data_IF_826363372389
#
_entry.id   IF_826363372389
#
_cell.length_a   1.000
_cell.length_b   1.000
_cell.length_c   1.000
_cell.angle_alpha   90.00
_cell.angle_beta   90.00
_cell.angle_gamma   90.00
#
_symmetry.space_group_name_H-M   'P 1'
#
loop_
_entity.id
_entity.type
_entity.pdbx_description
1 polymer ?
#
# COMPACT_ATOMS: atom_id res chain seq x y z
N UNK A 1 18.43 -75.71 3.79
CA UNK A 1 18.82 -74.74 4.61
C UNK A 1 18.39 -73.27 4.66
N UNK A 2 17.54 -72.56 5.22
CA UNK A 2 16.95 -71.24 4.85
C UNK A 2 17.96 -70.19 5.73
N UNK A 3 17.89 -68.92 4.69
CA UNK A 3 19.22 -67.80 5.50
C UNK A 3 17.90 -67.39 6.38
N UNK A 4 18.60 -66.81 7.19
CA UNK A 4 18.31 -65.65 8.56
C UNK A 4 18.06 -64.64 8.31
N UNK A 5 16.66 -64.19 8.77
CA UNK A 5 16.32 -62.89 8.96
C UNK A 5 17.17 -62.19 9.63
N UNK A 6 17.80 -61.18 8.73
CA UNK A 6 18.74 -59.92 9.71
C UNK A 6 17.63 -58.60 9.91
N UNK A 7 17.70 -58.63 11.04
CA UNK A 7 17.15 -56.75 11.37
C UNK A 7 17.11 -55.87 10.56
N UNK A 8 16.09 -55.68 10.56
CA UNK A 8 15.12 -53.61 9.78
C UNK A 8 15.82 -53.10 11.62
N UNK A 9 17.10 -52.64 11.52
CA UNK A 9 16.83 -51.29 12.66
C UNK A 9 16.27 -50.61 12.00
N UNK A 10 15.11 -50.16 12.46
CA UNK A 10 13.96 -49.05 13.08
C UNK A 10 14.34 -48.35 13.33
N UNK A 11 15.24 -47.59 12.53
CA UNK A 11 15.56 -45.83 13.06
C UNK A 11 14.76 -45.02 12.86
N UNK A 12 13.58 -45.53 14.36
CA UNK A 12 12.93 -44.52 14.49
C UNK A 12 13.27 -43.15 15.29
N UNK A 13 13.69 -42.41 14.58
CA UNK A 13 13.07 -40.93 14.53
C UNK A 13 11.62 -40.77 14.77
N UNK A 14 11.69 -40.94 15.51
CA UNK A 14 10.06 -40.63 16.75
C UNK A 14 9.95 -39.24 16.63
N UNK A 15 9.36 -38.77 16.06
CA UNK A 15 8.87 -37.06 16.00
C UNK A 15 7.94 -36.97 16.97
N UNK A 16 8.95 -36.63 18.20
CA UNK A 16 8.19 -36.49 19.46
C UNK A 16 7.15 -35.39 19.18
N UNK A 17 5.73 -36.22 19.39
CA UNK A 17 4.64 -35.79 18.87
C UNK A 17 4.42 -34.63 20.39
N UNK A 18 4.69 -33.43 19.90
CA UNK A 18 4.65 -32.55 21.13
C UNK A 18 2.97 -32.24 21.39
N UNK A 19 2.56 -32.61 22.21
CA UNK A 19 1.49 -32.56 23.40
C UNK A 19 0.83 -31.27 23.60
N UNK A 20 -0.20 -30.88 23.15
CA UNK A 20 -0.76 -29.51 23.28
C UNK A 20 -0.73 -29.44 24.09
N UNK A 21 -1.12 -28.06 24.63
CA UNK A 21 -0.80 -27.64 25.91
C UNK A 21 -2.44 -27.55 26.67
N UNK A 22 -2.62 -28.45 27.12
CA UNK A 22 -4.10 -27.88 28.35
C UNK A 22 -4.84 -26.84 27.93
N UNK A 23 -3.90 -25.51 28.11
CA UNK A 23 -3.99 -24.11 28.36
C UNK A 23 -4.79 -23.77 26.84
N UNK A 24 -4.31 -23.92 25.98
CA UNK A 24 -4.89 -23.63 24.39
C UNK A 24 -6.35 -24.13 24.44
N UNK A 25 -7.01 -24.88 24.97
CA UNK A 25 -8.41 -25.10 25.40
C UNK A 25 -9.17 -24.02 25.39
N UNK A 26 -8.67 -23.27 26.34
CA UNK A 26 -9.61 -22.37 27.35
C UNK A 26 -8.73 -20.73 27.19
N UNK A 27 -7.60 -20.85 27.25
CA UNK A 27 -6.45 -20.04 27.23
C UNK A 27 -5.72 -19.90 25.56
N UNK A 28 -6.23 -19.65 24.72
CA UNK A 28 -5.26 -19.79 23.72
C UNK A 28 -4.42 -18.73 23.45
N UNK A 29 -3.36 -18.71 23.63
CA UNK A 29 -2.31 -17.41 23.24
C UNK A 29 -2.10 -16.53 22.57
N UNK A 30 -2.96 -16.99 21.31
CA UNK A 30 -3.76 -16.12 20.28
C UNK A 30 -5.18 -15.81 19.94
N UNK A 31 -6.03 -15.13 20.99
CA UNK A 31 -7.38 -14.39 20.78
C UNK A 31 -7.65 -14.36 19.42
N UNK A 32 -9.13 -14.98 19.11
CA UNK A 32 -9.39 -14.46 17.45
C UNK A 32 -9.93 -13.18 17.81
N UNK A 33 -9.22 -12.35 16.92
CA UNK A 33 -9.68 -10.99 16.38
C UNK A 33 -11.28 -10.53 15.76
N UNK A 34 -12.12 -9.79 15.91
CA UNK A 34 -12.69 -9.03 15.87
C UNK A 34 -12.67 -7.45 14.83
N UNK A 35 -12.81 -7.69 13.86
CA UNK A 35 -12.92 -6.15 13.37
C UNK A 35 -14.05 -5.27 13.62
N UNK A 36 -14.00 -4.27 14.22
CA UNK A 36 -15.48 -3.49 14.29
C UNK A 36 -15.19 -1.96 13.99
N UNK A 37 -14.14 -1.62 13.63
CA UNK A 37 -13.47 -0.05 13.85
C UNK A 37 -13.68 -0.13 11.94
N UNK A 38 -14.48 0.55 10.76
CA UNK A 38 -14.61 0.84 9.66
C UNK A 38 -13.50 1.72 9.61
N UNK A 39 -12.91 1.02 8.33
CA UNK A 39 -12.19 2.39 7.60
C UNK A 39 -12.66 3.73 7.11
N UNK A 40 -12.25 4.87 7.52
CA UNK A 40 -12.77 6.14 7.56
C UNK A 40 -11.85 6.81 6.81
N UNK A 41 -10.70 6.71 5.94
CA UNK A 41 -9.72 7.18 5.14
C UNK A 41 -10.38 7.16 3.61
N UNK A 42 -9.39 8.05 2.39
CA UNK A 42 -9.88 7.66 1.62
C UNK A 42 -9.27 6.69 1.05
N UNK A 43 -10.28 5.91 0.19
CA UNK A 43 -9.45 4.10 -0.48
C UNK A 43 -8.29 4.79 -1.26
N UNK A 44 -7.32 4.02 -1.65
CA UNK A 44 -6.26 3.81 -2.59
C UNK A 44 -6.75 3.43 -3.72
N UNK A 45 -6.29 4.18 -4.46
CA UNK A 45 -6.71 4.18 -6.30
C UNK A 45 -5.40 3.73 -7.04
N UNK A 46 -5.71 3.21 -8.31
CA UNK A 46 -4.66 2.69 -9.27
C UNK A 46 -3.67 3.93 -9.52
N UNK A 47 -4.46 5.28 -9.69
CA UNK A 47 -3.77 6.48 -10.27
C UNK A 47 -3.29 7.80 -9.26
N UNK A 48 -3.81 7.38 -7.96
CA UNK A 48 -3.49 8.18 -6.68
C UNK A 48 -2.14 7.80 -6.30
N UNK A 49 -1.32 9.34 -6.03
CA UNK A 49 0.53 9.36 -5.48
C UNK A 49 0.07 9.52 -4.25
N UNK A 50 -1.56 9.12 -3.58
CA UNK A 50 -1.03 9.40 -1.49
C UNK A 50 -0.88 8.31 -1.29
N UNK A 51 0.35 7.88 -1.43
CA UNK A 51 0.73 6.35 -1.20
C UNK A 51 0.88 6.80 0.75
N UNK A 52 1.54 7.76 0.96
CA UNK A 52 2.12 7.75 2.27
C UNK A 52 0.47 8.32 3.51
N UNK A 53 0.06 9.30 2.58
CA UNK A 53 -1.39 9.37 3.24
C UNK A 53 -2.31 8.05 3.48
N UNK A 54 -2.33 7.33 2.47
CA UNK A 54 -3.13 5.98 2.92
C UNK A 54 -2.63 5.02 3.60
N UNK A 55 -1.59 5.04 3.71
CA UNK A 55 -0.73 4.01 4.45
C UNK A 55 -0.47 4.55 5.79
N UNK A 56 -0.11 5.98 6.34
CA UNK A 56 -0.75 6.72 7.77
C UNK A 56 -2.14 6.38 8.00
N UNK A 57 -3.09 6.38 7.68
CA UNK A 57 -4.55 6.04 7.66
C UNK A 57 -4.70 4.44 7.88
N UNK A 58 -4.10 3.36 6.96
CA UNK A 58 -4.24 2.47 6.66
C UNK A 58 -3.26 1.75 8.40
N UNK A 59 -2.39 2.07 8.46
CA UNK A 59 -1.68 1.85 9.89
C UNK A 59 -2.79 2.52 11.24
N UNK A 60 -3.08 3.52 10.95
CA UNK A 60 -4.18 3.73 12.21
C UNK A 60 -5.48 3.00 12.26
N UNK A 61 -5.90 2.70 11.37
CA UNK A 61 -6.97 1.72 10.91
C UNK A 61 -6.83 0.16 11.76
N UNK A 62 -5.31 -0.18 11.09
CA UNK A 62 -5.05 -1.61 11.21
C UNK A 62 -4.95 -1.79 13.42
N UNK A 63 -4.33 -0.53 13.68
CA UNK A 63 -4.10 -0.43 15.01
C UNK A 63 -5.50 -0.52 15.70
N UNK A 64 -6.26 -0.01 15.39
CA UNK A 64 -7.82 0.61 16.17
C UNK A 64 -8.26 -1.13 16.12
N UNK A 65 -7.92 -1.70 15.16
CA UNK A 65 -9.08 -2.88 14.84
C UNK A 65 -7.52 -4.37 15.53
N UNK A 66 -6.24 -3.82 16.16
CA UNK A 66 -5.50 -4.91 16.61
C UNK A 66 -4.93 -5.68 15.77
N UNK A 67 -4.85 -5.50 14.05
CA UNK A 67 -4.71 -5.97 13.31
C UNK A 67 -3.23 -5.60 12.70
N UNK A 68 -2.51 -4.58 13.56
CA UNK A 68 -0.98 -4.10 12.92
C UNK A 68 0.30 -5.28 12.48
N UNK A 69 0.27 -6.17 14.14
CA UNK A 69 1.14 -7.17 14.17
C UNK A 69 1.19 -8.07 12.61
N UNK A 70 -0.26 -8.34 12.43
CA UNK A 70 -0.23 -8.88 11.35
C UNK A 70 -0.27 -8.82 9.72
N UNK A 71 0.37 -7.36 9.91
CA UNK A 71 0.24 -6.60 8.73
C UNK A 71 1.39 -6.51 8.28
N UNK A 72 2.22 -6.10 9.21
CA UNK A 72 3.55 -5.10 9.22
C UNK A 72 5.11 -6.33 9.84
N UNK A 73 4.13 -6.95 10.97
CA UNK A 73 5.63 -7.95 11.51
C UNK A 73 4.57 -9.27 11.46
N UNK A 74 4.42 -9.62 10.59
CA UNK A 74 3.67 -11.22 10.51
C UNK A 74 5.12 -12.34 11.51
N UNK A 75 4.37 -13.30 12.46
CA UNK A 75 5.67 -14.00 12.97
C UNK A 75 4.86 -15.18 12.70
N UNK A 76 5.89 -16.65 12.95
CA UNK A 76 5.13 -17.42 12.15
C UNK A 76 4.80 -18.58 13.37
N UNK A 77 3.72 -18.71 13.55
CA UNK A 77 2.69 -19.62 14.48
C UNK A 77 3.26 -21.37 14.15
N UNK A 78 3.67 -21.85 15.59
CA UNK A 78 3.76 -23.39 15.45
C UNK A 78 2.52 -24.18 16.15
N UNK A 79 2.10 -25.00 14.81
CA UNK A 79 0.56 -25.31 15.27
C UNK A 79 0.78 -26.76 15.85
N UNK A 80 1.77 -27.39 16.60
CA UNK A 80 1.62 -28.72 17.17
C UNK A 80 1.46 -28.35 18.72
N UNK A 81 1.80 -27.14 19.18
CA UNK A 81 1.97 -26.81 20.74
C UNK A 81 0.23 -26.71 21.01
N UNK A 82 0.02 -25.54 20.14
CA UNK A 82 -1.60 -24.74 20.58
C UNK A 82 -2.20 -24.49 19.27
N UNK A 83 -2.63 -25.56 19.27
CA UNK A 83 -3.88 -25.81 17.71
C UNK A 83 -4.67 -24.97 17.58
N UNK A 84 -5.61 -24.31 19.01
CA UNK A 84 -6.60 -23.41 18.96
C UNK A 84 -6.54 -22.19 18.50
N UNK A 85 -4.69 -21.84 19.31
CA UNK A 85 -4.28 -20.23 18.95
C UNK A 85 -3.80 -20.21 17.42
N UNK A 86 -3.35 -21.19 16.82
CA UNK A 86 -2.47 -21.52 15.11
C UNK A 86 -3.97 -21.37 14.68
N UNK A 87 -5.64 -21.57 14.63
CA UNK A 87 -6.25 -21.49 13.99
C UNK A 87 -6.90 -19.86 14.25
N UNK A 88 -6.70 -19.52 15.87
CA UNK A 88 -7.39 -17.76 15.74
C UNK A 88 -6.38 -17.07 14.73
N UNK A 89 -4.85 -17.55 15.20
CA UNK A 89 -3.74 -17.19 14.36
C UNK A 89 -3.96 -16.97 13.08
N UNK A 90 -4.27 -17.80 11.97
CA UNK A 90 -5.18 -18.16 10.55
C UNK A 90 -6.40 -17.15 10.17
N UNK A 91 -7.31 -17.18 11.00
CA UNK A 91 -8.68 -16.43 10.99
C UNK A 91 -7.84 -14.91 10.67
N UNK A 92 -6.96 -14.70 11.58
CA UNK A 92 -7.09 -13.00 12.47
C UNK A 92 -6.19 -12.75 10.78
N UNK A 93 -4.88 -13.31 10.15
CA UNK A 93 -4.51 -13.28 8.63
C UNK A 93 -5.52 -13.10 7.73
N UNK A 94 -6.70 -13.85 7.56
CA UNK A 94 -7.89 -13.73 6.70
C UNK A 94 -8.30 -12.27 6.87
N UNK A 95 -8.50 -11.94 8.34
CA UNK A 95 -8.93 -11.06 8.53
C UNK A 95 -8.11 -9.39 8.10
N UNK A 96 -7.00 -9.42 8.52
CA UNK A 96 -5.88 -8.67 8.29
C UNK A 96 -6.45 -8.19 6.42
N UNK A 97 -6.28 -9.62 5.70
CA UNK A 97 -6.25 -9.55 4.08
C UNK A 97 -7.87 -8.93 3.59
N UNK A 98 -8.96 -9.39 4.84
CA UNK A 98 -10.47 -8.60 4.12
C UNK A 98 -10.25 -6.78 4.33
N UNK A 99 -8.99 -6.64 5.81
CA UNK A 99 -9.24 -5.43 6.30
C UNK A 99 -8.46 -4.56 5.49
N UNK A 100 -7.36 -4.99 4.58
CA UNK A 100 -6.48 -4.43 3.98
C UNK A 100 -7.70 -4.13 2.45
N UNK A 101 -8.24 -5.33 1.96
CA UNK A 101 -8.78 -5.15 1.15
C UNK A 101 -10.23 -3.95 0.81
N UNK A 102 -10.74 -3.92 2.35
CA UNK A 102 -11.55 -3.10 2.31
C UNK A 102 -11.19 -1.40 2.11
N UNK A 103 -9.55 -1.47 2.50
CA UNK A 103 -9.08 0.13 2.01
C UNK A 103 -8.99 0.44 0.80
N UNK A 104 -8.84 -0.63 -0.57
CA UNK A 104 -8.55 0.06 -1.53
C UNK A 104 -10.07 -0.13 -2.56
N UNK A 105 -9.58 0.71 -3.75
CA UNK A 105 -10.68 0.52 -5.27
C UNK A 105 -10.54 -0.74 -5.47
N UNK A 106 -11.47 -1.19 -6.13
CA UNK A 106 -11.83 -2.83 -7.27
C UNK A 106 -10.58 -2.28 -7.87
N UNK A 107 -10.03 -1.27 -8.65
CA UNK A 107 -9.09 -1.00 -9.60
C UNK A 107 -8.21 -2.24 -8.86
N UNK A 108 -7.63 -1.97 -7.88
CA UNK A 108 -6.59 -2.63 -6.76
C UNK A 108 -6.86 -4.08 -6.41
N UNK A 109 -8.02 -4.67 -6.46
CA UNK A 109 -8.23 -5.87 -6.23
C UNK A 109 -7.18 -6.85 -6.80
N UNK A 110 -6.58 -6.92 -7.83
CA UNK A 110 -5.95 -7.79 -8.78
C UNK A 110 -4.55 -7.80 -7.93
N UNK A 111 -3.98 -7.34 -7.12
CA UNK A 111 -2.97 -7.05 -6.58
C UNK A 111 -3.19 -8.08 -4.97
N UNK A 112 -4.40 -8.08 -4.66
CA UNK A 112 -4.45 -8.96 -3.16
C UNK A 112 -4.83 -10.13 -3.56
N UNK A 113 -3.68 -10.72 -2.87
CA UNK A 113 -3.51 -12.23 -3.06
C UNK A 113 -3.52 -13.21 -1.74
N UNK A 114 -5.02 -13.60 -1.65
CA UNK A 114 -5.20 -14.20 -0.60
C UNK A 114 -4.65 -15.39 0.02
N UNK A 115 -4.35 -15.90 -0.91
CA UNK A 115 -3.22 -17.07 -0.37
C UNK A 115 -1.73 -16.63 0.08
N UNK A 116 -1.06 -15.70 -0.70
CA UNK A 116 -0.24 -15.30 -0.38
C UNK A 116 0.07 -14.43 0.70
N UNK A 117 -1.07 -13.94 1.50
CA UNK A 117 -1.35 -13.19 2.86
C UNK A 117 -1.17 -12.15 2.46
N UNK A 118 -1.54 -11.22 3.83
CA UNK A 118 -1.83 -9.61 3.99
C UNK A 118 -0.31 -9.13 3.67
N UNK A 119 0.31 -9.60 3.99
CA UNK A 119 2.08 -8.99 3.99
C UNK A 119 2.42 -8.53 2.46
N UNK A 120 2.52 -9.94 1.58
CA UNK A 120 2.26 -9.76 0.01
C UNK A 120 1.43 -9.12 -0.41
N UNK A 121 0.10 -8.84 -0.10
CA UNK A 121 -0.79 -7.72 -0.65
C UNK A 121 -0.47 -6.28 -0.36
N UNK A 122 0.09 -6.36 0.83
CA UNK A 122 0.62 -4.69 1.01
C UNK A 122 1.74 -4.63 0.70
N UNK A 123 2.94 -5.20 0.42
CA UNK A 123 3.78 -5.02 -0.60
C UNK A 123 4.00 -4.95 -2.06
N UNK A 124 2.93 -5.15 -2.41
CA UNK A 124 2.52 -5.55 -3.49
C UNK A 124 2.16 -4.10 -3.61
N UNK A 125 0.72 -3.51 -3.56
CA UNK A 125 0.65 -1.91 -3.09
C UNK A 125 1.22 -1.35 -3.31
N UNK A 126 2.12 -1.16 -2.52
CA UNK A 126 3.32 -0.23 -1.91
C UNK A 126 4.32 -0.32 -3.23
N UNK A 127 4.83 -1.77 -3.85
CA UNK A 127 5.36 -1.73 -5.06
C UNK A 127 4.68 -0.71 -5.97
N UNK A 128 3.64 -1.18 -6.30
CA UNK A 128 2.76 -0.68 -7.73
C UNK A 128 2.69 1.03 -7.34
N UNK A 129 2.08 1.24 -6.48
CA UNK A 129 1.87 2.85 -5.97
C UNK A 129 3.27 3.77 -6.35
N UNK A 130 4.59 3.25 -5.73
CA UNK A 130 5.70 3.72 -5.77
C UNK A 130 6.29 3.25 -6.84
N UNK A 131 6.17 2.42 -8.13
CA UNK A 131 6.31 2.02 -8.90
C UNK A 131 5.42 3.08 -10.53
N UNK A 132 5.06 4.00 -9.78
CA UNK A 132 4.38 5.29 -10.99
C UNK A 132 5.24 5.88 -11.47
N UNK A 133 6.01 5.50 -12.91
CA UNK A 133 6.96 5.53 -13.34
C UNK A 133 7.95 6.67 -13.00
N UNK A 134 9.01 6.84 -13.71
CA UNK A 134 9.61 8.58 -14.27
C UNK A 134 8.61 9.56 -14.85
N UNK A 135 8.04 9.26 -15.47
CA UNK A 135 7.06 9.95 -16.03
C UNK A 135 6.00 10.47 -15.21
N UNK A 136 5.45 9.89 -14.41
CA UNK A 136 4.60 10.43 -13.30
C UNK A 136 5.44 11.44 -12.35
N UNK A 137 6.39 11.12 -11.68
CA UNK A 137 7.47 12.01 -11.34
C UNK A 137 7.87 13.00 -12.01
N UNK A 138 7.94 12.96 -13.28
CA UNK A 138 8.57 14.33 -14.07
C UNK A 138 7.13 15.04 -14.85
N UNK A 139 5.69 14.61 -14.76
CA UNK A 139 4.97 15.29 -14.94
C UNK A 139 4.32 16.50 -13.00
N UNK A 140 4.57 15.29 -12.39
CA UNK A 140 4.02 16.39 -11.14
C UNK A 140 5.24 17.23 -11.17
N UNK A 141 6.74 17.06 -10.74
CA UNK A 141 7.37 18.09 -10.65
C UNK A 141 7.24 19.33 -11.60
N UNK A 142 6.91 18.83 -13.11
CA UNK A 142 6.63 19.84 -14.11
C UNK A 142 5.49 20.81 -13.29
N UNK A 143 4.30 20.37 -12.98
CA UNK A 143 3.19 20.98 -12.00
C UNK A 143 3.79 21.86 -11.32
N UNK A 144 4.63 21.50 -10.30
CA UNK A 144 5.23 22.55 -9.05
C UNK A 144 6.36 23.40 -10.18
N UNK A 145 6.97 23.10 -10.89
CA UNK A 145 7.46 23.95 -11.32
C UNK A 145 6.58 25.06 -12.38
N UNK A 146 5.54 24.64 -13.39
CA UNK A 146 4.40 25.54 -13.74
C UNK A 146 3.91 26.16 -12.93
N UNK A 147 3.86 26.21 -11.59
CA UNK A 147 2.52 26.88 -10.79
C UNK A 147 3.78 28.17 -10.40
N UNK A 148 2.50 28.67 -10.33
CA UNK A 148 3.16 30.79 -10.11
C UNK A 148 1.76 31.33 -8.76
N UNK A 149 2.56 32.49 -8.15
CA UNK A 149 1.91 32.63 -7.60
C UNK A 149 0.47 33.35 -8.43
N UNK A 150 -0.95 33.49 -8.18
CA UNK A 150 -1.48 34.45 -8.47
C UNK A 150 -2.04 35.66 -7.61
N UNK A 151 -2.23 37.17 -8.12
CA UNK A 151 -2.26 38.42 -7.01
C UNK A 151 -3.93 37.80 -6.39
N UNK A 152 -4.52 36.91 -7.14
CA UNK A 152 -5.88 36.17 -6.08
C UNK A 152 -5.48 35.31 -4.89
N UNK A 153 -4.27 34.36 -4.85
CA UNK A 153 -3.92 33.56 -3.69
C UNK A 153 -2.83 33.98 -3.00
N UNK A 154 -3.34 33.41 -1.85
CA UNK A 154 -1.94 32.93 -1.00
C UNK A 154 -0.92 32.70 -1.00
N UNK A 155 0.47 33.57 -0.99
CA UNK A 155 2.03 33.12 -1.06
C UNK A 155 2.05 31.60 -0.38
N UNK A 156 2.00 31.79 1.00
CA UNK A 156 1.97 30.41 1.43
C UNK A 156 0.90 29.23 1.17
N UNK A 157 -0.04 29.60 0.54
CA UNK A 157 -0.68 28.37 0.23
C UNK A 157 -0.15 28.15 -1.21
N UNK A 158 0.40 28.89 -2.08
CA UNK A 158 1.18 28.28 -3.44
C UNK A 158 2.45 27.27 -2.98
N UNK A 159 2.84 27.94 -1.70
CA UNK A 159 4.44 27.64 -1.78
C UNK A 159 3.94 26.61 -0.77
N UNK A 160 3.00 26.11 -0.11
CA UNK A 160 2.49 25.16 0.47
C UNK A 160 2.61 23.51 -0.65
N UNK A 161 1.62 24.28 -1.55
CA UNK A 161 1.13 23.29 -3.35
C UNK A 161 2.41 22.91 -4.01
N UNK A 162 3.36 23.85 -3.91
CA UNK A 162 4.76 23.88 -4.30
C UNK A 162 5.34 22.43 -3.55
N UNK A 163 5.33 22.26 -2.47
CA UNK A 163 6.53 21.81 -1.51
C UNK A 163 5.70 20.45 -1.50
N UNK A 164 4.08 20.13 -1.80
CA UNK A 164 3.33 19.34 -1.64
C UNK A 164 4.07 18.35 -2.64
N UNK A 165 4.06 18.73 -4.03
CA UNK A 165 3.99 18.36 -5.07
C UNK A 165 5.61 18.12 -5.04
N UNK A 166 6.40 18.46 -4.64
CA UNK A 166 7.50 17.93 -5.17
C UNK A 166 8.08 16.61 -3.96
N UNK A 167 7.59 16.59 -2.71
CA UNK A 167 7.23 15.84 -1.70
C UNK A 167 6.70 14.35 -2.46
N UNK A 168 5.64 14.77 -3.13
CA UNK A 168 5.16 13.26 -4.07
C UNK A 168 6.12 13.19 -4.84
N UNK A 169 6.54 13.73 -5.58
CA UNK A 169 7.09 13.39 -6.38
C UNK A 169 8.77 12.38 -6.03
N UNK A 170 9.20 12.49 -5.43
CA UNK A 170 9.89 12.47 -4.14
C UNK A 170 9.79 10.54 -3.34
N UNK A 171 8.41 10.91 -3.09
CA UNK A 171 8.09 9.49 -2.20
C UNK A 171 7.49 8.39 -3.51
N UNK A 172 7.33 9.20 -4.86
CA UNK A 172 7.48 8.13 -5.35
C UNK A 172 8.25 7.52 -6.00
N UNK A 173 9.80 7.62 -5.34
CA UNK A 173 11.17 7.07 -5.15
C UNK A 173 12.28 7.79 -5.85
N UNK A 174 13.76 7.34 -6.07
CA UNK A 174 14.44 8.37 -6.53
C UNK A 174 14.81 9.08 -7.75
N UNK A 175 14.43 10.35 -7.95
CA UNK A 175 15.10 10.72 -9.03
C UNK A 175 16.29 10.95 -9.46
N UNK A 176 16.52 9.72 -10.66
CA UNK A 176 17.89 9.76 -10.78
C UNK A 176 18.76 10.85 -11.89
N UNK A 177 19.38 10.77 -12.02
CA UNK A 177 20.38 12.36 -13.01
C UNK A 177 19.57 12.37 -14.54
N UNK A 178 19.40 11.07 -14.81
CA UNK A 178 18.73 11.44 -16.41
C UNK A 178 17.34 11.38 -16.16
N UNK A 179 16.81 11.32 -15.54
CA UNK A 179 15.11 11.87 -14.74
C UNK A 179 15.16 13.51 -15.01
N UNK A 180 16.52 13.90 -13.65
CA UNK A 180 16.60 15.17 -13.78
C UNK A 180 17.08 15.62 -14.92
N UNK A 181 17.60 15.23 -16.02
CA UNK A 181 18.03 15.92 -17.37
C UNK A 181 16.74 16.01 -17.75
N UNK A 182 15.82 14.64 -17.98
CA UNK A 182 14.31 14.89 -18.49
C UNK A 182 13.17 15.83 -17.99
N UNK A 183 13.23 16.44 -16.91
CA UNK A 183 12.78 17.25 -15.95
C UNK A 183 13.21 18.95 -16.59
N UNK A 184 14.80 19.01 -16.14
CA UNK A 184 14.97 20.54 -17.26
C UNK A 184 14.81 20.69 -18.37
N UNK A 185 14.98 19.58 -19.22
CA UNK A 185 14.78 19.76 -21.06
C UNK A 185 12.97 19.84 -21.16
N UNK A 186 12.26 19.20 -20.07
CA UNK A 186 11.02 19.41 -20.67
C UNK A 186 10.36 21.01 -19.93
N UNK A 187 11.50 21.45 -18.71
CA UNK A 187 10.89 22.92 -18.17
C UNK A 187 11.14 24.07 -18.97
N UNK A 188 12.26 23.54 -19.97
CA UNK A 188 13.02 24.58 -21.37
C UNK A 188 11.94 24.68 -22.67
N UNK A 189 11.40 23.22 -22.58
CA UNK A 189 9.95 23.55 -23.57
C UNK A 189 8.26 24.29 -23.29
N UNK A 190 8.81 24.83 -21.97
CA UNK A 190 7.45 25.45 -21.62
C UNK A 190 6.90 26.40 -22.34
N UNK A 191 7.68 27.16 -23.45
CA UNK A 191 7.05 28.14 -24.06
C UNK A 191 6.03 27.46 -25.26
N UNK A 192 4.96 27.82 -25.24
CA UNK A 192 3.59 28.14 -26.12
C UNK A 192 4.47 27.37 -27.81
N UNK A 193 5.28 27.49 -27.92
CA UNK A 193 5.89 27.08 -29.22
C UNK A 193 6.17 26.02 -29.44
N UNK A 194 6.05 24.64 -28.01
CA UNK A 194 5.84 23.68 -28.29
C UNK A 194 5.23 22.94 -28.18
N UNK A 195 3.59 23.06 -27.84
CA UNK A 195 2.27 22.52 -27.92
C UNK A 195 2.41 21.32 -28.07
N UNK A 196 2.87 21.18 -29.36
CA UNK A 196 2.78 20.07 -30.40
C UNK A 196 3.53 18.78 -29.35
N UNK A 197 4.46 18.93 -28.82
CA UNK A 197 5.23 17.76 -28.52
C UNK A 197 4.86 17.92 -27.00
N UNK A 198 4.18 18.87 -26.16
CA UNK A 198 3.73 18.97 -24.69
C UNK A 198 2.66 17.93 -25.12
N UNK A 199 2.00 17.47 -26.00
CA UNK A 199 0.57 16.91 -25.90
C UNK A 199 0.84 15.24 -25.94
N UNK A 200 2.02 15.18 -26.60
CA UNK A 200 2.41 13.49 -27.01
C UNK A 200 2.62 12.74 -25.74
N UNK A 201 3.02 13.32 -24.45
CA UNK A 201 3.24 12.71 -23.07
C UNK A 201 1.68 12.52 -22.69
N UNK A 202 1.42 11.31 -22.59
CA UNK A 202 -0.07 11.04 -21.72
C UNK A 202 -0.32 11.59 -20.50
N UNK A 203 -0.83 12.77 -20.41
CA UNK A 203 -1.50 13.58 -19.59
C UNK A 203 -2.37 12.53 -18.31
N UNK A 204 -1.48 11.48 -17.80
CA UNK A 204 -2.93 10.76 -17.33
C UNK A 204 -3.22 11.08 -15.75
N UNK A 205 -3.54 12.64 -15.75
CA UNK A 205 -4.62 13.53 -14.98
C UNK A 205 -5.92 13.78 -15.34
N UNK A 206 -7.09 13.72 -14.60
CA UNK A 206 -7.74 14.14 -14.97
C UNK A 206 -7.80 15.44 -14.50
N UNK A 207 -7.98 16.46 -15.66
CA UNK A 207 -8.19 18.04 -15.18
C UNK A 207 -9.44 18.32 -14.38
N UNK A 208 -8.85 19.31 -13.06
CA UNK A 208 -9.91 19.47 -12.43
C UNK A 208 -11.31 19.73 -13.13
N UNK A 209 -12.60 19.41 -12.95
CA UNK A 209 -13.40 19.90 -13.38
C UNK A 209 -14.16 21.80 -13.21
N UNK A 210 -13.99 22.23 -14.51
CA UNK A 210 -13.98 23.97 -14.60
C UNK A 210 -14.91 24.06 -13.30
N UNK A 211 -14.76 25.00 -12.39
CA UNK A 211 -15.28 25.46 -11.20
C UNK A 211 -16.90 26.49 -11.96
N UNK A 212 -18.01 25.86 -12.09
CA UNK A 212 -19.25 26.45 -12.58
C UNK A 212 -19.32 27.22 -11.91
N UNK A 213 -19.25 28.77 -12.58
CA UNK A 213 -19.73 29.96 -12.08
C UNK A 213 -20.64 29.91 -11.99
N UNK A 214 -21.52 29.88 -10.35
CA UNK A 214 -22.75 30.43 -9.62
C UNK A 214 -23.14 31.50 -10.09
N UNK A 215 -23.96 32.27 -10.98
CA UNK A 215 -24.39 33.36 -10.51
C UNK A 215 -24.74 34.24 -9.30
N UNK A 216 -24.33 35.21 -8.66
CA UNK A 216 -24.53 35.60 -7.89
C UNK A 216 -26.39 36.05 -7.93
N UNK A 217 -27.40 35.66 -7.03
CA UNK A 217 -28.30 36.47 -7.10
C UNK A 217 -28.24 37.80 -6.50
N UNK A 218 -29.06 38.44 -7.81
CA UNK A 218 -29.11 40.18 -7.46
C UNK A 218 -29.93 40.15 -6.57
N UNK A 219 -29.54 41.05 -5.32
CA UNK A 219 -30.53 41.75 -4.36
C UNK A 219 -31.25 43.10 -4.80
#
# INVERSE_FOLDING_TARGET
MPPKANDLKDTGDEAKASKALPTDAIHPSVTLLRASIPFSGAKLHRDTHDWKKWEHNFRMFTTLNHLTHYVFSPYTYRPHVEPRAFSNYTENLTMAVAALQSTVDDSLHDLIDYEKGVRRSYEALRDHCQSAGPICQVAIIRQALSTYCSPSEPLVATANNICTLIDTAFDMGAITRDLFKCIALLNSLSDKSYESIQSTIPARYPTPPPKRHIPRPKS
#
